data_IF_355066417104
#
_entry.id   IF_355066417104
#
_cell.length_a   1.000
_cell.length_b   1.000
_cell.length_c   1.000
_cell.angle_alpha   90.00
_cell.angle_beta   90.00
_cell.angle_gamma   90.00
#
_symmetry.space_group_name_H-M   'P 1'
#
loop_
_entity.id
_entity.type
_entity.pdbx_description
1 polymer ?
#
# COMPACT_ATOMS: atom_id res chain seq x y z
N UNK A 1 11.07 -13.70 -35.97
CA UNK A 1 11.12 -13.01 -35.39
C UNK A 1 11.92 -14.30 -33.91
N UNK A 2 13.51 -14.08 -33.30
CA UNK A 2 14.00 -14.39 -32.53
C UNK A 2 13.10 -13.98 -31.23
N UNK A 3 12.32 -15.21 -30.30
CA UNK A 3 12.38 -15.21 -28.93
C UNK A 3 13.78 -14.97 -28.21
N UNK A 4 13.40 -13.52 -27.76
CA UNK A 4 14.17 -13.82 -26.47
C UNK A 4 13.73 -14.53 -25.32
N UNK A 5 14.36 -16.22 -24.84
CA UNK A 5 13.23 -16.72 -24.28
C UNK A 5 13.82 -16.50 -22.56
N UNK A 6 13.14 -16.44 -21.66
CA UNK A 6 12.85 -16.77 -20.32
C UNK A 6 14.67 -17.69 -19.45
N UNK A 7 14.87 -18.45 -20.26
CA UNK A 7 16.15 -19.54 -20.71
C UNK A 7 17.22 -18.33 -20.21
N UNK A 8 17.57 -16.92 -21.08
CA UNK A 8 18.58 -16.05 -21.24
C UNK A 8 18.92 -15.32 -18.98
N UNK A 9 17.51 -15.11 -18.66
CA UNK A 9 17.41 -14.98 -17.17
C UNK A 9 17.43 -15.67 -16.23
N UNK A 10 16.91 -16.86 -16.41
CA UNK A 10 17.38 -18.07 -15.45
C UNK A 10 18.59 -18.46 -15.79
N UNK A 11 19.65 -18.27 -16.66
CA UNK A 11 20.58 -19.31 -16.90
C UNK A 11 21.58 -18.37 -15.78
N UNK A 12 21.51 -16.80 -16.22
CA UNK A 12 22.46 -15.92 -14.73
C UNK A 12 22.53 -16.11 -13.41
N UNK A 13 21.65 -17.15 -13.01
CA UNK A 13 21.21 -17.45 -11.20
C UNK A 13 21.86 -18.87 -11.15
N UNK A 14 22.16 -19.45 -12.41
CA UNK A 14 22.77 -20.93 -12.15
C UNK A 14 24.52 -20.77 -12.46
N UNK A 15 25.33 -20.04 -12.48
CA UNK A 15 26.35 -20.10 -12.78
C UNK A 15 27.69 -20.58 -11.94
N UNK A 16 26.78 -21.10 -11.00
CA UNK A 16 28.40 -21.96 -9.79
C UNK A 16 27.88 -23.41 -9.25
N UNK A 17 26.79 -24.11 -10.45
CA UNK A 17 26.51 -25.02 -9.99
C UNK A 17 26.50 -26.48 -11.80
N UNK A 18 27.14 -27.24 -11.72
CA UNK A 18 27.16 -28.27 -12.66
C UNK A 18 25.59 -27.98 -13.13
N UNK A 19 25.88 -27.95 -14.64
CA UNK A 19 24.62 -27.31 -15.48
C UNK A 19 23.35 -28.10 -15.38
N UNK A 20 22.61 -28.58 -14.56
CA UNK A 20 21.38 -29.53 -14.26
C UNK A 20 20.89 -28.81 -16.10
N UNK A 21 20.46 -30.04 -16.43
CA UNK A 21 18.98 -30.17 -18.15
C UNK A 21 18.38 -28.82 -17.96
N UNK A 22 18.04 -28.12 -18.16
CA UNK A 22 16.86 -27.04 -18.26
C UNK A 22 15.92 -27.11 -18.24
N UNK A 23 15.67 -28.51 -18.83
CA UNK A 23 14.43 -28.82 -18.44
C UNK A 23 13.99 -29.49 -17.00
N UNK A 24 14.93 -29.78 -15.86
CA UNK A 24 14.73 -30.32 -14.83
C UNK A 24 14.62 -28.60 -14.08
N UNK A 25 15.24 -27.70 -14.16
CA UNK A 25 14.97 -26.29 -14.03
C UNK A 25 13.80 -25.36 -14.13
N UNK A 26 13.25 -25.68 -15.18
CA UNK A 26 12.34 -25.33 -15.41
C UNK A 26 10.38 -25.85 -15.28
N UNK A 27 10.97 -27.55 -14.88
CA UNK A 27 10.18 -28.26 -14.09
C UNK A 27 9.71 -27.95 -13.11
N UNK A 28 8.11 -28.00 -12.64
CA UNK A 28 7.63 -26.79 -11.16
C UNK A 28 7.57 -25.35 -11.70
N UNK A 29 8.22 -25.09 -12.27
CA UNK A 29 8.46 -23.75 -12.61
C UNK A 29 6.92 -22.89 -12.81
N UNK A 30 6.66 -21.48 -12.00
CA UNK A 30 5.05 -21.13 -12.37
C UNK A 30 5.30 -19.71 -12.49
N UNK A 31 4.86 -18.77 -13.31
CA UNK A 31 4.02 -17.44 -13.41
C UNK A 31 3.03 -17.06 -13.03
N UNK A 32 2.95 -16.14 -11.68
CA UNK A 32 1.86 -15.77 -11.47
C UNK A 32 1.54 -14.37 -11.37
N UNK A 33 0.76 -13.72 -11.87
CA UNK A 33 1.21 -12.53 -11.72
C UNK A 33 -0.62 -11.51 -11.84
N UNK A 34 -0.67 -10.04 -12.04
CA UNK A 34 -1.33 -9.57 -12.53
C UNK A 34 -1.64 -7.91 -13.08
N UNK A 35 -2.09 -7.71 -14.04
CA UNK A 35 -2.36 -6.52 -15.13
C UNK A 35 -3.45 -5.72 -14.38
N UNK A 36 -3.27 -4.25 -14.71
CA UNK A 36 -4.86 -3.87 -14.59
C UNK A 36 -4.16 -2.41 -15.81
N UNK A 37 -5.78 -1.76 -15.94
CA UNK A 37 -5.54 -0.74 -16.83
C UNK A 37 -6.67 0.42 -15.99
N UNK A 38 -6.27 1.28 -15.75
CA UNK A 38 -7.25 1.69 -14.60
C UNK A 38 -7.35 3.66 -15.37
N UNK A 39 -8.54 4.07 -15.23
CA UNK A 39 -9.20 5.42 -15.49
C UNK A 39 -9.46 6.46 -14.32
N UNK A 40 -8.91 7.43 -13.78
CA UNK A 40 -9.96 8.37 -12.82
C UNK A 40 -9.87 9.45 -12.84
N UNK A 41 -11.24 9.83 -13.21
CA UNK A 41 -11.33 11.22 -13.09
C UNK A 41 -11.50 11.78 -11.75
N UNK A 42 -11.12 12.68 -11.30
CA UNK A 42 -11.46 13.82 -9.74
C UNK A 42 -12.33 15.43 -10.74
N UNK A 43 -13.22 15.34 -10.08
CA UNK A 43 -14.25 17.42 -9.66
C UNK A 43 -14.59 17.53 -8.72
N UNK A 44 -14.53 18.68 -8.66
CA UNK A 44 -15.15 19.57 -7.81
C UNK A 44 -14.70 20.33 -7.57
N UNK A 45 -14.49 21.47 -5.87
CA UNK A 45 -14.66 22.58 -5.55
C UNK A 45 -12.60 21.95 -5.14
N UNK A 46 -12.97 20.77 -4.57
CA UNK A 46 -11.71 20.18 -3.41
C UNK A 46 -11.14 19.27 -4.39
N UNK A 47 -11.29 19.01 -5.92
CA UNK A 47 -10.67 17.95 -5.91
C UNK A 47 -10.80 18.34 -7.96
N UNK A 48 -10.01 18.17 -8.11
CA UNK A 48 -9.57 17.55 -10.09
C UNK A 48 -8.51 16.96 -10.60
N UNK A 49 -8.57 16.72 -12.19
CA UNK A 49 -7.23 15.60 -12.38
C UNK A 49 -8.03 14.90 -13.24
N UNK A 50 -7.29 14.19 -14.20
CA UNK A 50 -7.93 13.01 -14.56
C UNK A 50 -6.53 12.27 -15.57
N UNK A 51 -6.71 10.39 -15.56
CA UNK A 51 -5.65 10.10 -15.91
C UNK A 51 -6.07 8.62 -15.93
N UNK A 52 -4.96 7.66 -16.63
CA UNK A 52 -4.62 6.72 -17.24
C UNK A 52 -3.74 5.82 -15.69
N UNK A 53 -3.98 5.04 -15.07
CA UNK A 53 -3.10 4.18 -14.48
C UNK A 53 -2.91 2.98 -15.04
N UNK A 54 -1.19 2.40 -15.17
CA UNK A 54 -1.60 0.65 -15.43
C UNK A 54 -0.89 -0.33 -14.46
N UNK A 55 -0.66 -1.23 -14.24
CA UNK A 55 0.44 -1.50 -13.45
C UNK A 55 0.42 -3.47 -14.34
N UNK A 56 1.56 -3.65 -14.40
CA UNK A 56 2.33 -5.43 -14.28
C UNK A 56 2.60 -5.87 -13.41
N UNK A 57 2.20 -7.26 -12.87
CA UNK A 57 3.47 -7.36 -11.54
C UNK A 57 3.09 -8.91 -12.17
N UNK A 58 4.42 -9.34 -12.49
CA UNK A 58 4.61 -11.28 -12.75
C UNK A 58 5.75 -11.85 -12.08
N UNK A 59 5.55 -12.51 -11.33
CA UNK A 59 6.08 -13.34 -10.38
C UNK A 59 6.64 -14.94 -10.88
N UNK A 60 7.93 -15.11 -11.27
CA UNK A 60 8.88 -16.12 -11.94
C UNK A 60 8.91 -17.28 -10.95
N UNK A 61 8.60 -18.10 -10.31
CA UNK A 61 8.73 -19.18 -9.22
C UNK A 61 9.72 -20.43 -9.88
N UNK A 62 10.82 -20.57 -9.64
CA UNK A 62 11.15 -22.03 -9.99
C UNK A 62 10.47 -23.37 -9.42
N UNK A 63 10.78 -24.49 -9.38
CA UNK A 63 10.82 -25.67 -9.23
C UNK A 63 11.46 -25.72 -7.95
N UNK A 64 11.16 -26.20 -6.82
CA UNK A 64 11.55 -26.80 -5.93
C UNK A 64 12.55 -28.19 -5.90
N UNK A 65 14.39 -27.84 -5.33
CA UNK A 65 15.00 -28.70 -5.78
C UNK A 65 15.52 -29.33 -4.17
N UNK A 66 15.19 -30.53 -3.56
CA UNK A 66 15.74 -30.70 -2.19
C UNK A 66 15.51 -29.18 -1.33
N UNK A 67 14.03 -28.96 -1.36
CA UNK A 67 13.85 -27.77 -0.62
C UNK A 67 14.03 -26.14 -0.69
N UNK A 68 15.09 -26.08 -1.77
CA UNK A 68 15.44 -24.99 -2.75
C UNK A 68 14.23 -24.08 -3.66
N UNK A 69 14.20 -23.07 -3.81
CA UNK A 69 13.70 -22.81 -5.02
C UNK A 69 14.05 -21.08 -4.77
N UNK A 70 13.40 -20.29 -6.46
CA UNK A 70 14.19 -19.24 -6.63
C UNK A 70 13.06 -18.62 -6.98
N UNK A 71 13.09 -17.20 -7.16
CA UNK A 71 11.73 -15.84 -7.61
C UNK A 71 12.65 -14.84 -7.98
N UNK A 72 11.96 -14.48 -9.13
CA UNK A 72 12.46 -13.35 -10.20
C UNK A 72 11.05 -12.83 -10.07
N UNK A 73 10.68 -11.51 -9.86
CA UNK A 73 9.27 -10.76 -10.00
C UNK A 73 10.02 -9.41 -10.69
N UNK A 74 9.19 -9.47 -12.05
CA UNK A 74 8.85 -8.04 -12.44
C UNK A 74 7.62 -7.39 -12.14
N UNK A 75 8.02 -5.94 -12.36
CA UNK A 75 6.87 -4.47 -11.74
C UNK A 75 7.05 -3.80 -13.12
N UNK A 76 5.99 -3.42 -13.37
CA UNK A 76 5.86 -2.08 -14.66
C UNK A 76 4.50 -1.46 -13.73
N UNK A 77 4.81 0.00 -13.58
CA UNK A 77 3.77 0.41 -13.32
C UNK A 77 3.81 2.12 -14.11
N UNK A 78 2.58 2.83 -14.77
CA UNK A 78 2.64 3.56 -14.96
C UNK A 78 1.52 4.59 -14.33
N UNK A 79 1.97 6.02 -14.37
CA UNK A 79 0.79 6.85 -13.53
C UNK A 79 0.67 7.24 -12.23
N UNK A 80 0.16 7.79 -11.94
CA UNK A 80 -0.68 7.68 -10.54
C UNK A 80 -1.68 8.07 -10.25
N UNK A 81 -2.61 8.35 -9.04
CA UNK A 81 -3.98 9.02 -8.62
C UNK A 81 -3.32 10.62 -9.34
N UNK A 82 -4.78 10.66 -9.61
CA UNK A 82 -4.46 12.39 -10.44
C UNK A 82 -4.69 13.19 -9.37
N UNK A 83 -4.21 14.71 -9.18
CA UNK A 83 -4.88 15.97 -8.59
C UNK A 83 -5.48 16.69 -9.19
N UNK A 84 -5.19 17.90 -8.55
CA UNK A 84 -5.84 19.31 -9.31
C UNK A 84 -5.15 19.67 -10.55
N UNK A 85 -5.49 19.68 -11.55
CA UNK A 85 -4.20 20.15 -13.10
C UNK A 85 -3.72 19.20 -13.52
N UNK A 86 -3.75 17.41 -13.26
CA UNK A 86 -2.99 16.47 -13.96
C UNK A 86 -4.00 16.25 -14.79
N UNK A 87 -3.67 16.04 -15.89
CA UNK A 87 -4.11 15.48 -17.16
C UNK A 87 -3.37 14.31 -17.83
N UNK A 88 -3.57 13.06 -18.24
CA UNK A 88 -2.64 12.11 -18.75
C UNK A 88 -2.73 12.09 -20.32
N UNK A 89 -3.61 13.40 -21.06
CA UNK A 89 -3.57 13.16 -22.24
C UNK A 89 -2.38 14.16 -22.90
N UNK A 90 -1.71 13.43 -24.27
CA UNK A 90 -0.56 13.56 -24.87
C UNK A 90 0.79 13.12 -23.41
N UNK A 91 0.44 12.37 -22.44
CA UNK A 91 1.81 12.01 -21.38
C UNK A 91 1.85 10.15 -21.94
N UNK A 92 1.32 9.57 -23.00
CA UNK A 92 1.90 8.33 -23.38
C UNK A 92 3.33 7.83 -23.65
N UNK A 93 4.12 8.93 -23.11
CA UNK A 93 5.92 8.94 -23.54
C UNK A 93 5.81 8.84 -25.04
N UNK A 94 7.07 8.93 -25.31
CA UNK A 94 8.00 8.52 -26.65
C UNK A 94 8.03 7.13 -26.40
N UNK A 95 8.00 6.07 -27.80
CA UNK A 95 8.29 4.64 -27.87
C UNK A 95 10.36 4.42 -27.14
N UNK A 96 10.89 5.41 -27.26
CA UNK A 96 11.96 6.01 -27.29
C UNK A 96 12.27 7.21 -26.29
N UNK A 97 11.29 7.52 -25.29
CA UNK A 97 11.28 8.66 -24.52
C UNK A 97 12.77 7.97 -23.51
N UNK A 98 13.76 8.92 -23.17
CA UNK A 98 14.98 8.56 -22.77
C UNK A 98 14.17 8.63 -20.73
N UNK A 99 13.42 7.12 -20.60
CA UNK A 99 12.96 7.30 -19.30
C UNK A 99 14.07 8.19 -17.75
N UNK A 100 13.55 9.46 -18.17
CA UNK A 100 14.02 10.01 -16.72
C UNK A 100 13.19 9.04 -15.98
N UNK A 101 13.74 8.32 -15.21
CA UNK A 101 13.92 7.51 -14.04
C UNK A 101 13.69 8.44 -12.68
N UNK A 102 14.01 9.41 -12.66
CA UNK A 102 13.81 10.84 -11.84
C UNK A 102 13.01 11.68 -12.55
N UNK A 103 12.41 11.94 -13.11
CA UNK A 103 11.68 13.34 -13.91
C UNK A 103 10.06 13.08 -14.23
N UNK A 104 9.42 11.98 -14.48
CA UNK A 104 8.01 11.63 -14.60
C UNK A 104 7.29 10.81 -13.65
N UNK A 105 7.51 11.03 -12.47
CA UNK A 105 6.75 10.37 -11.18
C UNK A 105 6.03 9.62 -11.03
N UNK A 106 5.37 8.51 -11.86
CA UNK A 106 4.65 7.49 -12.26
C UNK A 106 5.12 6.06 -12.86
N UNK A 107 6.07 6.42 -13.43
CA UNK A 107 6.45 5.21 -14.45
C UNK A 107 7.67 4.30 -14.08
N UNK A 108 7.41 3.57 -13.66
CA UNK A 108 8.59 2.26 -13.22
C UNK A 108 8.58 1.00 -14.23
N UNK A 109 10.27 0.61 -14.33
CA UNK A 109 10.19 -0.81 -15.19
C UNK A 109 10.94 -1.27 -13.68
N UNK A 110 11.20 -2.48 -13.27
CA UNK A 110 12.33 -2.85 -12.80
C UNK A 110 12.00 -4.56 -12.50
N UNK A 111 12.60 -5.14 -11.24
CA UNK A 111 13.09 -6.16 -10.66
C UNK A 111 12.15 -5.56 -9.46
N UNK A 112 10.67 -6.07 -9.23
CA UNK A 112 10.05 -6.37 -8.19
C UNK A 112 10.53 -7.27 -7.09
N UNK A 113 11.09 -8.39 -6.88
CA UNK A 113 11.32 -9.58 -6.08
C UNK A 113 12.47 -10.25 -6.55
N UNK A 114 13.45 -10.77 -6.08
CA UNK A 114 14.23 -11.33 -6.07
C UNK A 114 14.80 -12.14 -4.77
N UNK A 115 14.52 -13.33 -4.83
CA UNK A 115 14.63 -14.38 -3.66
C UNK A 115 15.00 -15.53 -3.83
N UNK A 116 15.60 -16.30 -2.75
CA UNK A 116 16.03 -17.66 -2.17
C UNK A 116 14.90 -18.12 -0.98
N UNK A 117 14.25 -19.22 -1.63
CA UNK A 117 13.26 -19.54 -0.71
C UNK A 117 14.21 -21.39 -0.32
N UNK A 118 14.02 -21.44 1.33
CA UNK A 118 14.44 -23.39 1.46
C UNK A 118 13.35 -23.55 2.39
N UNK A 119 12.64 -24.64 2.31
CA UNK A 119 11.78 -25.09 2.47
C UNK A 119 12.38 -26.33 3.92
N UNK A 120 11.82 -26.24 4.72
CA UNK A 120 12.53 -27.73 5.83
C UNK A 120 11.51 -28.80 5.34
N UNK A 121 12.08 -29.98 4.98
CA UNK A 121 11.22 -30.76 4.85
C UNK A 121 10.55 -31.84 6.26
N UNK A 122 11.46 -31.51 7.23
CA UNK A 122 10.62 -32.24 7.95
C UNK A 122 9.77 -31.67 9.34
N UNK A 123 9.68 -29.90 8.74
CA UNK A 123 8.42 -28.91 9.78
C UNK A 123 8.02 -28.40 8.85
N UNK A 124 6.68 -27.27 8.59
CA UNK A 124 6.68 -26.81 7.64
C UNK A 124 7.00 -25.52 8.22
N UNK A 125 8.61 -25.45 8.06
CA UNK A 125 9.33 -24.22 8.47
C UNK A 125 9.66 -23.75 7.02
N UNK A 126 9.71 -22.43 6.77
CA UNK A 126 10.95 -22.07 5.50
C UNK A 126 11.58 -20.48 6.08
N UNK A 127 12.45 -20.62 5.18
CA UNK A 127 13.13 -19.15 5.40
C UNK A 127 13.21 -18.58 3.71
N UNK A 128 12.92 -17.33 3.94
CA UNK A 128 13.07 -16.85 2.20
C UNK A 128 13.73 -15.32 2.27
N UNK A 129 15.00 -15.13 1.63
CA UNK A 129 16.15 -14.82 1.57
C UNK A 129 16.06 -13.93 0.08
N UNK A 130 16.07 -12.37 0.43
CA UNK A 130 16.53 -11.17 -0.41
C UNK A 130 15.59 -10.03 -0.98
N UNK A 131 14.97 -9.50 -2.08
CA UNK A 131 13.99 -8.71 -2.10
C UNK A 131 12.74 -9.10 -2.21
N UNK A 132 12.27 -8.84 -0.86
CA UNK A 132 10.51 -9.37 -0.89
C UNK A 132 9.55 -8.49 -0.97
N UNK A 133 8.32 -9.04 -1.06
CA UNK A 133 7.14 -7.70 -0.52
C UNK A 133 7.23 -7.89 0.57
N UNK A 134 6.31 -7.14 0.80
CA UNK A 134 6.09 -6.77 2.41
C UNK A 134 4.56 -6.58 2.82
N UNK A 135 4.23 -8.05 2.98
CA UNK A 135 2.60 -8.63 3.37
C UNK A 135 2.55 -7.96 4.29
N UNK A 136 2.41 -6.86 5.31
CA UNK A 136 1.73 -6.75 6.71
C UNK A 136 0.64 -5.91 6.92
N UNK A 137 -0.03 -5.98 8.14
CA UNK A 137 -1.09 -5.18 8.54
C UNK A 137 -0.95 -3.67 8.31
N UNK A 138 0.37 -3.08 8.16
CA UNK A 138 1.10 -1.75 8.17
C UNK A 138 1.45 -1.37 7.00
N UNK A 139 2.15 -2.36 6.07
CA UNK A 139 2.54 -2.38 4.62
C UNK A 139 1.44 -2.53 3.37
N UNK A 140 1.97 -2.46 2.05
CA UNK A 140 1.09 -3.33 0.92
C UNK A 140 2.03 -4.22 0.59
N UNK A 141 1.44 -5.27 -0.11
CA UNK A 141 2.09 -5.96 -0.46
C UNK A 141 2.48 -5.85 -2.10
N UNK A 142 1.50 -4.86 -2.98
CA UNK A 142 1.17 -4.46 -3.95
C UNK A 142 2.46 -3.23 -4.68
N UNK A 143 3.10 -3.50 -3.71
CA UNK A 143 4.15 -2.47 -4.20
C UNK A 143 5.23 -2.11 -2.77
N UNK A 144 5.26 -2.45 -1.60
CA UNK A 144 6.39 -2.32 -1.00
C UNK A 144 7.01 -3.21 -0.47
N UNK A 145 8.52 -3.11 -0.82
CA UNK A 145 9.28 -4.00 -0.81
C UNK A 145 10.48 -3.90 0.35
N UNK A 146 11.18 -4.98 0.89
CA UNK A 146 11.78 -5.18 1.29
C UNK A 146 13.06 -5.96 0.93
N UNK A 147 14.34 -5.57 1.49
CA UNK A 147 15.57 -6.61 1.59
C UNK A 147 16.08 -7.05 2.24
N UNK A 148 16.01 -8.43 2.64
CA UNK A 148 16.41 -9.38 4.10
C UNK A 148 15.46 -10.92 4.09
N UNK A 149 15.45 -11.35 5.16
CA UNK A 149 15.32 -12.47 5.51
C UNK A 149 14.15 -12.53 6.42
N UNK A 150 12.91 -13.59 5.79
CA UNK A 150 11.94 -14.18 6.31
C UNK A 150 11.68 -15.35 7.00
N UNK A 151 10.80 -15.62 8.20
CA UNK A 151 11.10 -17.04 8.54
C UNK A 151 9.65 -16.89 8.39
N UNK A 152 9.03 -18.34 8.30
CA UNK A 152 7.74 -18.42 8.98
C UNK A 152 7.79 -20.40 9.52
N UNK A 153 7.02 -20.21 10.17
CA UNK A 153 6.45 -22.14 11.41
C UNK A 153 4.85 -22.02 10.62
N UNK A 154 4.16 -23.00 10.67
CA UNK A 154 3.50 -23.43 10.86
C UNK A 154 3.02 -25.03 11.35
N UNK A 155 3.75 -25.07 11.93
CA UNK A 155 3.75 -26.73 12.76
C UNK A 155 2.62 -27.04 13.50
N UNK A 156 2.16 -26.02 14.30
CA UNK A 156 0.96 -26.21 15.06
C UNK A 156 -0.07 -25.58 13.86
N UNK A 157 -1.19 -26.65 13.94
CA UNK A 157 -2.64 -26.56 13.29
C UNK A 157 -2.82 -25.52 14.33
N UNK A 158 -3.66 -24.84 12.54
CA UNK A 158 -4.02 -23.58 13.13
C UNK A 158 -3.45 -22.03 13.20
N UNK A 159 -2.00 -22.08 13.73
CA UNK A 159 -1.52 -21.09 13.74
C UNK A 159 0.06 -20.95 12.75
N UNK A 160 0.18 -19.85 12.16
CA UNK A 160 1.55 -19.59 11.58
C UNK A 160 2.47 -18.15 12.65
N UNK A 161 3.57 -18.93 13.01
CA UNK A 161 4.03 -17.60 13.38
C UNK A 161 5.05 -17.43 12.18
N UNK A 162 5.46 -15.60 12.59
CA UNK A 162 7.00 -15.47 11.42
C UNK A 162 7.64 -14.50 12.09
N UNK A 163 8.88 -14.40 11.64
CA UNK A 163 9.61 -13.32 11.81
C UNK A 163 10.44 -12.99 10.41
N UNK A 164 10.91 -11.73 10.35
CA UNK A 164 11.58 -10.96 9.59
C UNK A 164 12.33 -9.75 9.84
N UNK A 165 13.36 -9.48 9.19
CA UNK A 165 14.31 -8.51 9.56
C UNK A 165 14.61 -8.12 8.07
N UNK A 166 14.36 -6.91 7.69
CA UNK A 166 15.12 -6.41 6.15
C UNK A 166 15.98 -4.92 6.79
N UNK A 167 16.94 -5.08 5.87
CA UNK A 167 18.02 -4.28 6.29
C UNK A 167 17.82 -2.72 5.68
N UNK A 168 17.13 -2.85 4.36
CA UNK A 168 15.99 -2.04 4.09
C UNK A 168 15.19 -2.09 3.44
N UNK A 169 14.14 -1.25 3.22
CA UNK A 169 12.57 -1.39 2.74
C UNK A 169 12.07 -0.19 2.20
N UNK A 170 10.98 -0.27 1.06
CA UNK A 170 10.18 0.88 0.71
C UNK A 170 8.87 0.67 0.72
N UNK A 171 8.37 1.48 0.55
CA UNK A 171 6.68 1.66 0.24
C UNK A 171 6.76 2.56 -0.69
N UNK A 172 4.83 2.82 -1.31
CA UNK A 172 5.32 3.13 -2.77
C UNK A 172 4.19 4.41 -2.40
N UNK A 173 3.39 4.81 -1.16
CA UNK A 173 3.07 5.79 -0.92
C UNK A 173 3.55 6.59 0.48
N UNK A 174 4.59 6.84 0.55
CA UNK A 174 5.08 8.16 1.32
C UNK A 174 4.87 8.84 0.25
N UNK A 175 4.15 9.91 1.06
CA UNK A 175 4.51 11.22 1.23
C UNK A 175 5.87 12.15 1.39
N UNK A 176 7.01 10.77 1.55
CA UNK A 176 8.39 11.56 1.79
C UNK A 176 8.88 12.04 0.53
N UNK A 177 8.30 12.43 -0.27
CA UNK A 177 8.56 13.65 -1.36
C UNK A 177 7.66 14.76 -1.38
N UNK A 178 7.03 15.10 -0.66
CA UNK A 178 6.53 16.16 0.08
C UNK A 178 6.35 16.50 1.50
N UNK A 179 6.78 15.57 2.47
CA UNK A 179 7.33 15.96 3.60
C UNK A 179 8.61 16.55 3.37
N UNK A 180 9.57 16.53 2.54
CA UNK A 180 10.66 16.47 2.13
C UNK A 180 11.04 17.82 1.22
N UNK A 181 9.99 18.50 0.94
CA UNK A 181 10.16 19.78 0.08
C UNK A 181 9.87 20.26 1.13
N UNK A 182 10.26 20.62 2.54
CA UNK A 182 10.01 21.50 3.51
C UNK A 182 11.19 22.35 3.79
N UNK A 183 11.35 23.80 3.11
CA UNK A 183 11.41 24.98 3.53
C UNK A 183 13.44 25.07 3.16
N UNK A 184 13.28 25.24 2.01
CA UNK A 184 14.06 27.29 1.32
C UNK A 184 15.37 26.12 1.40
N UNK A 185 15.62 24.65 0.83
CA UNK A 185 17.07 24.65 0.05
C UNK A 185 16.88 24.98 -0.92
N UNK A 186 17.54 25.85 -1.58
CA UNK A 186 18.19 26.17 -2.60
C UNK A 186 18.96 25.22 -3.56
N UNK A 187 19.42 24.24 -2.67
CA UNK A 187 20.03 22.74 -3.25
C UNK A 187 19.29 22.15 -4.09
N UNK A 188 19.27 21.73 -5.18
CA UNK A 188 19.01 21.08 -6.29
C UNK A 188 19.38 19.52 -6.01
N UNK A 189 20.32 19.46 -5.01
CA UNK A 189 20.92 17.88 -5.07
C UNK A 189 20.29 16.71 -4.70
N UNK A 190 18.93 17.27 -3.25
CA UNK A 190 17.88 16.05 -2.81
C UNK A 190 17.06 16.00 -3.76
N UNK A 191 16.93 15.03 -4.70
CA UNK A 191 16.37 14.42 -5.29
C UNK A 191 15.61 13.09 -4.55
N UNK A 192 14.43 13.19 -3.82
CA UNK A 192 14.13 12.70 -3.21
C UNK A 192 13.20 11.15 -3.70
N UNK A 193 12.80 11.34 -5.04
CA UNK A 193 12.35 10.66 -6.18
C UNK A 193 12.86 8.86 -6.23
N UNK A 194 12.75 8.19 -5.68
CA UNK A 194 13.07 6.67 -5.32
C UNK A 194 13.38 5.99 -4.33
N UNK A 195 13.37 6.98 -3.32
CA UNK A 195 13.90 6.76 -1.83
C UNK A 195 13.65 5.28 -1.44
N UNK A 196 14.38 4.52 -0.64
CA UNK A 196 14.02 3.43 0.25
C UNK A 196 14.72 4.08 1.67
N UNK A 197 14.15 3.20 2.90
CA UNK A 197 14.13 3.26 4.07
C UNK A 197 15.68 2.58 4.53
N UNK A 198 16.73 2.84 4.85
CA UNK A 198 17.66 2.33 5.25
C UNK A 198 17.55 1.98 6.76
N UNK A 199 16.25 2.52 7.26
CA UNK A 199 15.96 1.33 8.60
C UNK A 199 16.40 0.61 8.93
N UNK A 200 16.64 -0.30 9.43
CA UNK A 200 16.35 -1.68 9.79
C UNK A 200 15.44 -1.99 9.97
N UNK A 201 14.54 -2.55 9.66
CA UNK A 201 12.55 -3.43 9.59
C UNK A 201 12.65 -4.59 10.42
N UNK A 202 12.41 -4.85 11.40
CA UNK A 202 12.17 -5.75 12.14
C UNK A 202 10.69 -6.42 12.90
N UNK A 203 10.50 -7.71 11.79
CA UNK A 203 8.77 -7.87 12.51
C UNK A 203 8.59 -9.44 12.85
N UNK A 204 7.70 -9.69 14.29
CA UNK A 204 7.31 -10.80 14.59
C UNK A 204 6.26 -11.00 14.33
N UNK A 205 5.12 -11.42 14.50
CA UNK A 205 3.56 -11.97 13.97
C UNK A 205 3.42 -13.20 14.32
N UNK A 206 2.31 -13.80 15.17
CA UNK A 206 1.25 -15.01 15.09
C UNK A 206 -0.37 -14.87 14.95
N UNK A 207 -0.79 -15.43 13.44
CA UNK A 207 -1.16 -15.64 12.88
C UNK A 207 -2.62 -16.58 13.12
N UNK A 208 -3.13 -16.90 13.74
CA UNK A 208 -4.55 -18.02 14.14
C UNK A 208 -5.47 -18.54 13.06
N UNK A 209 -5.89 -19.20 13.13
CA UNK A 209 -7.08 -19.30 12.22
C UNK A 209 -7.81 -20.53 13.37
N UNK A 210 -8.85 -20.35 13.92
CA UNK A 210 -9.57 -22.03 14.60
C UNK A 210 -10.95 -21.33 14.31
N UNK A 211 -11.40 -22.33 13.83
CA UNK A 211 -12.87 -22.17 13.73
C UNK A 211 -13.59 -21.82 14.88
N UNK A 212 -14.54 -20.59 15.19
CA UNK A 212 -15.08 -19.72 14.55
C UNK A 212 -14.20 -18.91 14.57
N UNK A 213 -12.75 -18.54 15.24
CA UNK A 213 -12.02 -17.45 15.31
C UNK A 213 -10.89 -17.43 14.51
N UNK A 214 -10.48 -16.32 13.89
CA UNK A 214 -9.23 -15.60 13.52
C UNK A 214 -8.61 -14.78 14.17
N UNK A 215 -7.56 -15.02 14.62
CA UNK A 215 -6.78 -13.49 14.82
C UNK A 215 -5.36 -12.91 14.40
N UNK A 216 -4.65 -12.13 14.54
CA UNK A 216 -3.42 -11.95 14.08
C UNK A 216 -2.73 -10.76 15.50
N UNK A 217 -1.38 -10.96 15.49
CA UNK A 217 -0.71 -10.04 16.50
C UNK A 217 0.61 -9.72 16.08
N UNK A 218 0.68 -8.39 15.43
CA UNK A 218 2.35 -8.08 14.94
C UNK A 218 3.06 -7.53 15.87
N UNK A 219 4.24 -7.32 15.70
CA UNK A 219 4.94 -6.48 16.83
C UNK A 219 6.45 -5.71 15.00
N UNK A 220 6.55 -4.51 15.29
CA UNK A 220 7.20 -3.93 14.32
C UNK A 220 8.16 -3.23 15.00
N UNK A 221 9.61 -2.99 14.45
CA UNK A 221 10.45 -2.07 15.22
C UNK A 221 11.60 -1.39 13.61
N UNK A 222 11.40 -0.55 13.46
CA UNK A 222 11.95 0.49 12.48
C UNK A 222 12.83 1.14 13.28
N UNK A 223 14.33 0.64 12.90
CA UNK A 223 15.94 0.91 13.93
C UNK A 223 15.45 2.74 13.97
N UNK A 224 15.28 3.07 15.25
CA UNK A 224 15.95 5.12 15.31
C UNK A 224 14.43 5.45 14.57
N UNK A 225 12.95 4.57 14.15
CA UNK A 225 12.48 5.43 13.33
C UNK A 225 11.05 5.55 14.11
N UNK A 226 10.20 4.07 14.52
CA UNK A 226 9.07 3.64 15.08
C UNK A 226 9.50 2.38 15.59
N UNK A 227 8.59 2.14 16.44
CA UNK A 227 7.97 0.82 17.17
C UNK A 227 6.59 0.77 16.39
N UNK A 228 5.50 -0.14 16.40
CA UNK A 228 4.16 -0.34 15.95
C UNK A 228 3.94 -1.87 16.35
N UNK A 229 2.83 -1.58 16.92
CA UNK A 229 1.64 -2.94 17.45
C UNK A 229 0.74 -3.22 16.39
N UNK A 230 0.22 -4.23 15.66
CA UNK A 230 -1.27 -3.90 15.62
C UNK A 230 -1.61 -5.85 15.97
N UNK A 231 -2.87 -5.65 16.22
CA UNK A 231 -3.74 -6.69 17.04
C UNK A 231 -5.36 -6.71 15.85
N UNK A 232 -5.63 -7.86 15.76
CA UNK A 232 -6.71 -8.44 15.15
C UNK A 232 -7.66 -9.51 15.53
N UNK A 233 -9.05 -9.59 15.49
CA UNK A 233 -9.69 -10.62 16.33
C UNK A 233 -10.98 -10.95 15.17
N UNK A 234 -10.94 -11.47 14.66
CA UNK A 234 -12.59 -11.85 14.19
C UNK A 234 -13.17 -13.09 14.70
N UNK A 235 -14.68 -13.14 14.67
CA UNK A 235 -15.17 -14.05 15.67
C UNK A 235 -16.78 -14.14 14.32
N UNK A 236 -16.76 -15.63 14.09
CA UNK A 236 -17.97 -16.11 13.15
C UNK A 236 -17.75 -15.89 11.69
N UNK A 237 -18.65 -16.47 11.11
CA UNK A 237 -18.70 -16.70 9.75
C UNK A 237 -19.71 -15.73 9.14
N UNK A 238 -21.34 -16.51 8.83
CA UNK A 238 -22.05 -15.47 8.51
C UNK A 238 -22.24 -14.20 8.90
N UNK A 239 -22.52 -14.14 10.82
CA UNK A 239 -22.58 -12.49 11.32
C UNK A 239 -21.43 -12.82 12.10
N UNK A 240 -20.23 -11.84 11.44
CA UNK A 240 -18.60 -11.80 11.62
C UNK A 240 -18.59 -10.80 12.48
N UNK A 241 -18.02 -10.68 13.46
CA UNK A 241 -17.47 -9.60 14.64
C UNK A 241 -16.05 -9.43 13.99
N UNK A 242 -15.49 -8.36 13.59
CA UNK A 242 -14.07 -8.28 13.76
C UNK A 242 -14.10 -6.62 14.46
N UNK A 243 -12.70 -6.82 15.49
CA UNK A 243 -12.23 -5.72 16.18
C UNK A 243 -10.96 -5.36 15.54
N UNK A 244 -9.98 -4.61 15.36
CA UNK A 244 -8.45 -4.61 15.39
C UNK A 244 -8.07 -3.13 15.71
N UNK A 245 -6.76 -2.89 16.12
CA UNK A 245 -6.01 -2.34 16.83
C UNK A 245 -4.58 -1.90 16.74
N UNK A 246 -4.80 -0.90 16.62
CA UNK A 246 -2.81 -0.32 16.34
C UNK A 246 -2.21 0.61 17.30
N UNK A 247 -1.14 0.35 17.77
CA UNK A 247 -0.56 1.41 18.25
C UNK A 247 1.25 1.44 17.87
N UNK A 248 1.57 3.22 17.33
CA UNK A 248 2.85 3.43 16.54
C UNK A 248 3.37 4.16 17.99
N UNK A 249 4.70 4.10 18.07
CA UNK A 249 5.58 4.90 19.11
C UNK A 249 6.69 5.49 17.50
N UNK A 250 7.00 6.66 17.99
CA UNK A 250 7.76 7.14 17.45
C UNK A 250 8.98 6.96 18.56
N UNK A 251 10.09 7.33 17.84
CA UNK A 251 11.77 6.87 19.28
C UNK A 251 11.84 8.15 18.97
N UNK A 252 12.45 8.91 20.05
CA UNK A 252 13.10 9.86 20.91
C UNK A 252 13.47 10.80 19.91
N UNK A 253 13.64 11.82 19.21
CA UNK A 253 14.29 12.18 17.85
C UNK A 253 14.40 11.32 16.88
N UNK A 254 13.45 10.67 16.34
CA UNK A 254 13.45 9.88 15.34
C UNK A 254 14.07 10.06 13.94
N UNK A 255 14.90 8.77 13.20
CA UNK A 255 15.86 9.52 11.98
C UNK A 255 14.79 8.42 10.99
N UNK A 256 15.40 8.85 9.95
CA UNK A 256 14.99 9.12 8.87
C UNK A 256 15.93 8.46 7.59
N UNK A 257 16.61 7.24 7.38
CA UNK A 257 17.47 6.87 6.69
C UNK A 257 17.29 6.74 5.25
N UNK A 258 17.32 7.47 4.28
CA UNK A 258 17.63 7.01 2.57
C UNK A 258 18.55 6.55 2.19
N UNK A 259 17.97 5.53 1.28
CA UNK A 259 19.19 5.42 0.17
C UNK A 259 19.01 6.40 -1.15
N UNK A 260 20.18 7.27 -0.67
CA UNK A 260 20.44 8.09 -2.21
C UNK A 260 21.75 7.39 -3.07
N UNK A 261 21.64 6.78 -3.79
CA UNK A 261 22.91 7.08 -4.77
C UNK A 261 23.69 6.04 -4.67
N UNK A 262 24.10 5.58 -3.58
CA UNK A 262 25.07 4.08 -3.11
C UNK A 262 25.98 5.11 -2.36
N UNK A 263 26.41 6.27 -2.36
CA UNK A 263 27.23 6.65 -2.10
C UNK A 263 27.26 8.15 -0.66
N UNK A 264 25.58 7.99 -0.68
CA UNK A 264 25.46 8.60 1.24
C UNK A 264 25.23 7.40 2.09
N UNK A 265 26.27 7.48 2.92
CA UNK A 265 26.73 6.36 4.30
C UNK A 265 26.14 7.68 5.47
N UNK A 266 25.55 8.47 5.09
CA UNK A 266 25.26 9.34 6.36
C UNK A 266 23.60 9.37 6.43
N UNK A 267 23.44 8.57 7.57
CA UNK A 267 21.80 9.02 7.73
C UNK A 267 21.45 10.71 8.34
N UNK A 268 20.69 11.35 7.14
CA UNK A 268 20.51 12.58 6.99
C UNK A 268 19.33 12.80 7.79
N UNK A 269 19.53 13.50 9.34
CA UNK A 269 18.52 14.14 9.91
C UNK A 269 17.91 14.95 8.96
N UNK A 270 16.76 14.43 8.52
CA UNK A 270 15.57 15.18 7.12
C UNK A 270 14.63 16.23 8.40
N UNK A 271 15.02 17.32 7.86
CA UNK A 271 14.08 18.40 8.13
C UNK A 271 12.98 18.09 8.06
N UNK A 272 11.66 17.87 8.92
CA UNK A 272 10.30 17.72 8.97
C UNK A 272 9.33 17.60 9.77
N UNK A 273 8.22 18.33 9.90
CA UNK A 273 7.31 18.27 11.22
C UNK A 273 7.06 16.54 11.61
N UNK A 274 7.74 15.69 11.29
CA UNK A 274 8.02 14.24 11.85
C UNK A 274 8.96 13.99 12.76
N UNK A 275 10.53 14.93 11.55
CA UNK A 275 11.73 14.05 12.09
C UNK A 275 12.04 15.23 12.67
N UNK A 276 12.58 16.42 13.37
CA UNK A 276 13.28 17.96 13.65
C UNK A 276 13.12 18.33 14.65
N UNK A 277 12.28 17.80 15.37
CA UNK A 277 11.94 18.00 17.08
C UNK A 277 10.81 19.55 16.76
N UNK A 278 10.14 19.47 15.19
CA UNK A 278 9.00 20.39 15.06
C UNK A 278 8.29 20.12 15.77
N UNK A 279 7.46 21.02 16.19
CA UNK A 279 6.06 21.07 17.17
C UNK A 279 4.57 20.07 16.92
N UNK A 280 5.26 19.40 16.07
CA UNK A 280 3.95 19.28 15.13
C UNK A 280 3.63 17.52 14.61
N UNK A 281 4.44 16.90 15.13
CA UNK A 281 4.61 15.23 14.57
C UNK A 281 3.87 14.42 16.12
N UNK A 282 3.39 13.56 16.16
CA UNK A 282 2.66 12.96 16.92
C UNK A 282 3.73 11.83 17.56
N UNK A 283 4.00 12.36 18.64
CA UNK A 283 5.19 10.97 19.18
C UNK A 283 4.61 10.00 19.59
N UNK A 284 3.22 9.69 20.10
CA UNK A 284 2.21 8.76 19.72
C UNK A 284 0.86 8.52 19.35
N UNK A 285 0.69 7.42 18.52
CA UNK A 285 -0.40 7.18 17.45
C UNK A 285 -1.17 6.22 17.64
N UNK A 286 -2.36 6.41 17.75
CA UNK A 286 -3.33 5.34 17.60
C UNK A 286 -4.88 4.73 17.34
N UNK A 287 -4.91 3.94 16.57
CA UNK A 287 -6.10 3.44 15.99
C UNK A 287 -7.05 2.39 15.88
N UNK A 288 -8.33 2.20 15.84
CA UNK A 288 -8.87 0.98 16.39
C UNK A 288 -9.84 1.07 15.31
N UNK A 289 -10.67 0.06 15.50
CA UNK A 289 -11.79 -0.53 14.00
C UNK A 289 -13.00 -1.66 14.89
N UNK A 290 -14.15 -1.36 14.67
CA UNK A 290 -15.09 -2.11 15.28
C UNK A 290 -15.94 -2.54 13.72
N UNK A 291 -16.11 -3.30 13.57
CA UNK A 291 -17.25 -4.01 12.15
C UNK A 291 -17.72 -5.17 12.66
N UNK A 292 -18.74 -4.66 12.59
CA UNK A 292 -19.90 -6.14 11.90
C UNK A 292 -20.06 -6.60 10.35
N UNK A 293 -19.87 -7.32 10.46
CA UNK A 293 -20.54 -7.94 8.93
C UNK A 293 -21.10 -9.30 8.79
N UNK A 294 -22.65 -9.15 7.71
CA UNK A 294 -23.74 -10.70 8.13
C UNK A 294 -23.68 -10.55 6.17
N UNK A 295 -23.82 -11.70 6.06
CA UNK A 295 -24.58 -12.34 4.56
C UNK A 295 -25.50 -12.97 5.11
N UNK A 296 -26.38 -12.41 5.52
CA UNK A 296 -27.85 -13.18 5.42
C UNK A 296 -28.14 -14.23 4.26
N UNK A 297 -27.94 -13.72 3.29
CA UNK A 297 -28.04 -14.56 2.28
C UNK A 297 -26.68 -14.93 1.48
N UNK A 298 -26.42 -15.97 0.25
CA UNK A 298 -25.88 -15.83 -0.51
C UNK A 298 -25.29 -14.46 -1.59
N UNK A 299 -26.55 -13.98 -1.78
CA UNK A 299 -26.55 -12.74 -2.64
C UNK A 299 -26.39 -11.46 -2.12
N UNK A 300 -26.44 -11.66 -0.43
CA UNK A 300 -26.40 -9.95 -0.23
C UNK A 300 -25.45 -9.73 1.14
N UNK A 301 -24.87 -8.95 1.21
CA UNK A 301 -23.74 -8.60 2.10
C UNK A 301 -24.00 -7.35 2.80
N UNK A 302 -23.89 -7.32 4.31
CA UNK A 302 -23.78 -5.91 4.44
C UNK A 302 -22.76 -5.74 5.72
N UNK A 303 -22.08 -4.98 5.48
CA UNK A 303 -21.17 -4.44 6.63
C UNK A 303 -21.06 -2.61 7.06
N UNK A 304 -21.47 -2.81 8.53
CA UNK A 304 -21.37 -1.65 9.43
C UNK A 304 -20.01 -1.48 10.66
N UNK A 305 -19.55 -0.70 10.31
CA UNK A 305 -18.68 -0.08 11.34
C UNK A 305 -18.12 1.00 11.56
N UNK A 306 -17.22 1.16 12.68
CA UNK A 306 -16.76 2.47 13.14
C UNK A 306 -15.37 2.17 13.25
N UNK A 307 -14.69 3.47 12.75
CA UNK A 307 -13.55 3.57 12.98
C UNK A 307 -12.96 4.79 13.88
N UNK A 308 -12.10 4.88 14.95
CA UNK A 308 -12.02 5.88 15.93
C UNK A 308 -9.95 6.02 16.37
N UNK A 309 -9.65 6.75 17.27
CA UNK A 309 -8.15 6.92 17.48
C UNK A 309 -7.92 7.43 18.73
N UNK A 310 -6.81 7.22 19.21
CA UNK A 310 -6.47 7.39 20.62
C UNK A 310 -4.84 7.74 20.35
N UNK A 311 -4.26 8.30 21.42
CA UNK A 311 -2.98 8.91 21.68
C UNK A 311 -3.07 10.09 20.97
N UNK A 312 -1.91 10.80 20.65
CA UNK A 312 -1.59 11.92 19.98
C UNK A 312 -1.52 12.66 18.36
N UNK A 313 -1.96 11.14 17.94
CA UNK A 313 -2.33 11.16 16.39
C UNK A 313 -3.20 9.78 15.86
N UNK A 314 -3.41 9.38 14.65
CA UNK A 314 -4.20 8.34 13.92
C UNK A 314 -3.52 7.69 13.23
N UNK A 315 -2.22 8.16 12.70
CA UNK A 315 -1.08 7.46 11.61
C UNK A 315 -0.84 6.41 12.16
N UNK A 316 -1.01 4.77 11.99
CA UNK A 316 -0.19 3.84 12.41
C UNK A 316 -0.02 3.03 11.52
N UNK A 317 -0.17 3.27 10.24
CA UNK A 317 0.54 2.29 8.99
C UNK A 317 1.27 3.25 8.44
N UNK A 318 2.37 2.32 7.47
CA UNK A 318 3.10 3.01 6.56
C UNK A 318 2.54 3.76 5.38
N UNK A 319 1.41 3.63 5.08
CA UNK A 319 0.67 3.61 3.76
C UNK A 319 -0.45 3.88 4.20
N UNK A 320 -1.37 4.63 3.22
CA UNK A 320 -2.93 5.20 3.54
C UNK A 320 -4.11 4.66 4.30
N UNK A 321 -3.66 2.72 3.42
CA UNK A 321 -4.89 1.85 3.96
C UNK A 321 -4.50 1.01 5.06
N UNK A 322 -3.60 0.59 5.27
CA UNK A 322 -3.09 -0.69 5.89
C UNK A 322 -4.00 -1.80 5.98
N UNK A 323 -4.34 -2.83 6.80
CA UNK A 323 -5.38 -4.03 6.72
C UNK A 323 -6.60 -3.66 7.25
N UNK A 324 -6.81 -1.87 7.80
CA UNK A 324 -8.03 -1.89 8.24
C UNK A 324 -9.24 -1.98 7.72
N UNK A 325 -10.25 -2.42 8.85
CA UNK A 325 -11.66 -2.34 8.49
C UNK A 325 -12.43 -1.13 8.26
N UNK A 326 -12.59 -0.50 7.21
CA UNK A 326 -13.36 1.16 6.86
C UNK A 326 -14.07 0.65 5.03
N UNK A 327 -14.70 1.55 5.36
CA UNK A 327 -16.22 2.14 4.68
C UNK A 327 -15.64 3.32 3.77
N UNK A 328 -16.20 3.44 2.39
CA UNK A 328 -15.97 4.57 1.52
C UNK A 328 -14.67 3.76 0.44
N UNK A 329 -14.34 5.18 -0.60
CA UNK A 329 -13.16 4.87 -1.66
C UNK A 329 -12.15 5.96 -1.89
N UNK A 330 -12.86 7.34 -1.74
CA UNK A 330 -12.12 8.49 -1.52
C UNK A 330 -11.19 9.04 -0.74
N UNK A 331 -11.78 8.50 0.74
CA UNK A 331 -11.49 9.63 1.82
C UNK A 331 -10.20 9.45 2.14
N UNK A 332 -9.79 7.78 1.84
CA UNK A 332 -8.35 7.30 2.53
C UNK A 332 -7.37 7.23 1.18
N UNK A 333 -7.77 7.47 -0.47
CA UNK A 333 -7.32 7.71 -1.26
C UNK A 333 -7.55 8.45 -2.34
N UNK A 334 -7.75 10.12 -1.84
CA UNK A 334 -8.04 11.53 -2.44
C UNK A 334 -6.36 11.55 -3.36
N UNK A 335 -5.38 11.17 -2.68
CA UNK A 335 -4.02 11.85 -3.45
C UNK A 335 -3.05 10.69 -3.83
N UNK A 336 -3.22 9.47 -3.41
CA UNK A 336 -2.31 8.51 -4.14
C UNK A 336 -1.17 8.49 -3.51
N UNK A 337 -0.44 9.63 -2.89
CA UNK A 337 0.52 9.54 -2.10
C UNK A 337 0.76 9.37 -0.66
N UNK A 338 -0.41 8.64 -0.13
CA UNK A 338 -0.44 8.26 1.45
C UNK A 338 -0.63 9.24 2.23
N UNK A 339 -0.78 10.71 1.62
CA UNK A 339 -1.56 11.88 2.65
C UNK A 339 -2.44 11.35 3.68
N UNK A 340 -3.32 11.16 2.73
CA UNK A 340 -4.52 11.01 3.55
C UNK A 340 -4.47 9.51 3.82
N UNK A 341 -5.78 9.19 4.97
CA UNK A 341 -6.06 7.73 5.57
C UNK A 341 -5.21 7.77 6.82
N UNK A 342 -4.39 6.10 6.82
CA UNK A 342 -3.96 6.04 7.90
C UNK A 342 -2.20 5.65 8.18
N UNK A 343 -1.44 6.52 7.40
CA UNK A 343 -0.22 7.06 7.29
C UNK A 343 0.59 7.78 8.43
N UNK A 344 1.51 7.15 9.17
CA UNK A 344 2.02 7.48 9.92
C UNK A 344 2.82 8.69 9.36
N UNK A 345 3.40 9.14 8.24
CA UNK A 345 3.89 10.17 7.65
C UNK A 345 2.85 10.80 6.67
N UNK A 346 1.29 11.21 7.06
CA UNK A 346 0.60 11.49 6.36
C UNK A 346 -0.29 12.33 7.38
N UNK A 347 -1.77 12.74 6.99
CA UNK A 347 -2.70 13.53 7.81
C UNK A 347 -2.56 13.05 9.22
N UNK A 348 -2.46 11.91 9.70
CA UNK A 348 -2.94 11.22 10.79
C UNK A 348 -1.38 10.97 11.52
N UNK A 349 -0.77 11.51 11.14
CA UNK A 349 1.21 11.73 11.72
C UNK A 349 1.18 12.86 12.79
N UNK A 350 0.06 14.11 12.17
CA UNK A 350 0.24 14.93 13.44
C UNK A 350 -0.02 15.10 14.47
N UNK A 351 0.64 15.84 15.58
CA UNK A 351 0.18 16.29 16.89
C UNK A 351 -1.24 16.65 17.14
N UNK A 352 -2.03 15.94 18.46
CA UNK A 352 -3.45 16.81 18.31
C UNK A 352 -4.32 16.45 17.67
N UNK A 353 -4.45 15.23 16.40
CA UNK A 353 -5.26 15.03 15.30
C UNK A 353 -5.72 13.41 15.70
N UNK A 354 -6.91 13.75 15.60
CA UNK A 354 -7.98 12.35 15.99
C UNK A 354 -8.93 12.12 14.38
N UNK A 355 -9.35 10.88 13.98
CA UNK A 355 -10.63 10.56 13.33
C UNK A 355 -11.45 9.55 13.85
N UNK A 356 -12.83 9.93 13.39
CA UNK A 356 -13.90 9.24 13.91
C UNK A 356 -14.77 9.15 12.12
N UNK A 357 -14.87 7.63 12.09
CA UNK A 357 -15.32 7.18 10.64
C UNK A 357 -16.48 6.61 10.70
N UNK A 358 -17.58 6.78 10.90
CA UNK A 358 -18.72 5.42 10.73
C UNK A 358 -18.78 4.95 9.24
N UNK A 359 -19.60 3.94 8.95
CA UNK A 359 -19.67 3.80 7.78
C UNK A 359 -20.92 2.65 7.38
N UNK A 360 -21.51 2.59 6.38
CA UNK A 360 -22.52 1.46 5.84
C UNK A 360 -21.45 0.74 5.09
N UNK A 361 -21.52 -0.04 4.27
CA UNK A 361 -21.17 -0.73 2.86
C UNK A 361 -22.37 -2.16 2.75
N UNK A 362 -22.74 -1.97 1.60
CA UNK A 362 -23.84 -2.92 0.57
C UNK A 362 -23.62 -3.57 -0.23
N UNK A 363 -23.89 -4.62 -0.05
CA UNK A 363 -23.12 -5.82 -1.77
C UNK A 363 -24.20 -6.45 -2.13
N UNK A 364 -24.48 -6.77 -3.23
CA UNK A 364 -25.65 -7.36 -3.68
C UNK A 364 -25.20 -8.13 -4.93
N UNK A 365 -25.44 -9.27 -5.21
CA UNK A 365 -24.98 -10.34 -6.62
C UNK A 365 -25.97 -10.66 -7.10
N UNK A 366 -26.22 -9.95 -8.95
CA UNK A 366 -26.82 -10.81 -9.67
C UNK A 366 -26.09 -11.08 -10.72
N UNK A 367 -26.25 -12.41 -11.01
CA UNK A 367 -25.22 -13.30 -12.42
C UNK A 367 -23.76 -12.21 -12.25
N UNK A 368 -23.30 -12.45 -13.04
CA UNK A 368 -21.35 -11.62 -13.12
C UNK A 368 -21.68 -10.44 -12.71
N UNK A 369 -22.41 -9.75 -12.06
CA UNK A 369 -22.53 -8.15 -11.49
C UNK A 369 -22.57 -8.67 -9.59
N UNK A 370 -21.49 -7.89 -9.13
CA UNK A 370 -21.67 -7.66 -8.03
C UNK A 370 -21.87 -5.85 -7.75
N UNK A 371 -22.89 -5.35 -7.28
CA UNK A 371 -22.97 -4.07 -7.15
C UNK A 371 -23.14 -3.51 -5.50
N UNK A 372 -22.41 -3.00 -5.41
CA UNK A 372 -21.98 -2.24 -4.33
C UNK A 372 -22.44 -0.73 -3.97
N UNK A 373 -22.94 -0.82 -2.48
CA UNK A 373 -22.64 1.01 -1.63
C UNK A 373 -21.82 0.79 -0.76
N UNK A 374 -21.25 1.93 -0.76
CA UNK A 374 -20.58 2.85 0.43
C UNK A 374 -21.21 4.05 1.14
N UNK A 375 -21.39 4.08 1.68
CA UNK A 375 -21.64 5.56 2.68
C UNK A 375 -20.51 5.50 4.18
N UNK A 376 -20.02 6.56 4.35
CA UNK A 376 -19.26 7.16 5.44
C UNK A 376 -18.90 8.54 5.63
N UNK A 377 -19.50 8.40 6.92
CA UNK A 377 -19.29 9.77 7.72
C UNK A 377 -17.84 10.05 8.50
N UNK A 378 -16.85 11.11 7.73
CA UNK A 378 -15.63 11.03 8.52
C UNK A 378 -15.85 12.73 9.30
N UNK A 379 -15.39 12.64 10.74
CA UNK A 379 -15.16 14.05 11.42
C UNK A 379 -13.87 13.88 12.35
N UNK A 380 -13.48 14.69 13.30
CA UNK A 380 -12.51 15.12 13.86
C UNK A 380 -11.32 15.92 14.10
N UNK A 381 -10.77 15.88 14.69
CA UNK A 381 -9.26 16.64 13.94
C UNK A 381 -8.60 15.87 12.88
N UNK A 382 -8.80 15.58 12.25
CA UNK A 382 -8.14 14.68 11.23
C UNK A 382 -7.18 15.18 10.27
N UNK A 383 -6.97 17.02 10.24
CA UNK A 383 -6.04 17.14 9.17
C UNK A 383 -5.69 17.13 7.62
N UNK A 384 -7.15 17.03 7.11
CA UNK A 384 -7.64 16.08 5.94
C UNK A 384 -6.92 17.28 5.07
N UNK A 385 -5.91 16.41 3.69
CA UNK A 385 -5.10 17.42 2.71
C UNK A 385 -6.78 17.53 1.65
N UNK A 386 -6.56 18.61 1.41
CA UNK A 386 -7.56 19.02 -0.50
C UNK A 386 -6.55 19.83 -1.26
N UNK A 387 -7.09 19.55 -2.20
CA UNK A 387 -6.66 20.39 -3.53
C UNK A 387 -7.65 21.83 -2.93
N UNK A 388 -6.37 22.88 -3.10
CA UNK A 388 -7.07 24.30 -2.83
C UNK A 388 -7.98 24.44 -3.90
N UNK A 389 -9.01 25.45 -3.14
CA UNK A 389 -9.95 26.19 -4.18
C UNK A 389 -9.32 26.95 -5.31
N UNK A 390 -10.09 26.64 -6.34
CA UNK A 390 -9.03 27.76 -7.55
C UNK A 390 -9.63 29.37 -6.99
N UNK A 391 -8.36 29.61 -8.05
CA UNK A 391 -7.89 31.34 -7.82
C UNK A 391 -9.32 31.67 -8.35
N UNK A 392 -10.12 33.02 -7.43
CA UNK A 392 -11.01 33.77 -8.62
C UNK A 392 -11.25 33.99 -9.50
N UNK A 393 -9.81 33.82 -10.20
CA UNK A 393 -9.13 34.55 -11.72
C UNK A 393 -8.63 33.16 -12.23
N UNK A 394 -9.40 32.46 -12.00
CA UNK A 394 -8.65 30.81 -12.89
C UNK A 394 -7.18 30.41 -13.02
N UNK A 395 -6.60 30.84 -12.52
CA UNK A 395 -5.24 30.13 -12.41
C UNK A 395 -4.76 29.07 -11.70
N UNK A 396 -4.22 28.12 -12.34
CA UNK A 396 -3.77 27.34 -11.62
C UNK A 396 -3.23 27.56 -9.95
N UNK A 397 -4.05 27.36 -8.88
CA UNK A 397 -3.46 26.77 -7.33
C UNK A 397 -2.89 25.37 -7.66
N UNK A 398 -1.64 25.65 -7.46
CA UNK A 398 -0.89 24.52 -6.89
C UNK A 398 -0.70 24.26 -5.34
N UNK A 399 -0.96 24.58 -4.55
CA UNK A 399 -1.10 24.84 -2.94
C UNK A 399 -2.37 23.74 -2.33
N UNK A 400 -1.40 22.81 -1.41
CA UNK A 400 -2.91 21.91 -0.47
C UNK A 400 -3.06 22.59 0.26
N UNK A 401 -4.82 22.31 1.14
CA UNK A 401 -5.07 23.10 1.90
C UNK A 401 -5.31 21.75 2.99
N UNK A 402 -4.46 21.82 4.15
CA UNK A 402 -4.44 21.15 5.51
C UNK A 402 -5.98 21.54 6.27
N UNK A 403 -6.78 21.01 6.39
CA UNK A 403 -7.30 21.35 7.96
C UNK A 403 -8.43 20.28 8.87
N UNK A 404 -8.89 20.49 9.86
CA UNK A 404 -9.83 19.73 10.37
C UNK A 404 -11.26 19.91 9.45
N UNK A 405 -11.88 18.60 8.63
CA UNK A 405 -12.70 18.52 8.12
C UNK A 405 -13.92 17.54 8.56
N UNK A 406 -15.05 17.63 8.26
CA UNK A 406 -16.48 16.82 8.60
C UNK A 406 -17.06 16.87 7.09
N UNK A 407 -17.33 15.58 6.92
CA UNK A 407 -17.77 15.16 5.53
C UNK A 407 -18.31 14.09 5.40
N UNK A 408 -19.08 13.81 4.05
CA UNK A 408 -19.44 12.50 4.36
C UNK A 408 -18.97 12.10 3.06
N UNK A 409 -19.28 10.99 2.47
CA UNK A 409 -19.00 10.02 1.49
C UNK A 409 -20.09 8.73 0.71
N UNK A 410 -20.54 9.02 -0.58
CA UNK A 410 -21.58 8.09 -0.76
C UNK A 410 -20.97 8.09 -2.24
N UNK A 411 -20.64 6.61 -2.56
CA UNK A 411 -20.09 5.52 -3.22
C UNK A 411 -20.61 4.32 -3.79
N UNK A 412 -21.65 4.19 -4.77
CA UNK A 412 -21.67 3.41 -5.30
C UNK A 412 -20.72 2.79 -6.58
N UNK A 413 -20.80 0.94 -6.43
CA UNK A 413 -19.98 0.72 -7.44
C UNK A 413 -20.23 -0.80 -7.92
N UNK A 414 -19.63 -1.34 -9.03
CA UNK A 414 -20.03 -2.28 -9.92
C UNK A 414 -18.50 -2.87 -9.91
N UNK A 415 -19.05 -4.20 -9.64
CA UNK A 415 -17.42 -5.71 -10.32
C UNK A 415 -18.45 -6.10 -11.36
N UNK A 416 -18.07 -6.31 -12.67
CA UNK A 416 -18.29 -6.91 -13.55
C UNK A 416 -17.40 -7.97 -14.01
N UNK A 417 -17.73 -9.51 -13.23
CA UNK A 417 -17.13 -10.43 -13.27
C UNK A 417 -16.61 -11.41 -14.58
N UNK A 418 -15.71 -11.06 -15.29
CA UNK A 418 -15.90 -11.78 -16.70
C UNK A 418 -15.74 -12.96 -16.70
N UNK A 419 -14.55 -13.48 -16.18
CA UNK A 419 -14.15 -14.86 -15.87
C UNK A 419 -13.70 -14.48 -14.37
N UNK A 420 -12.83 -16.03 -14.14
CA UNK A 420 -12.28 -16.38 -12.94
C UNK A 420 -11.15 -14.99 -12.82
N UNK A 421 -10.07 -14.84 -13.83
CA UNK A 421 -9.19 -14.42 -14.12
C UNK A 421 -9.09 -12.54 -14.44
N UNK A 422 -10.42 -12.21 -15.16
CA UNK A 422 -10.73 -10.87 -15.61
C UNK A 422 -12.03 -10.41 -15.04
N UNK A 423 -11.48 -9.39 -14.33
CA UNK A 423 -12.88 -8.38 -13.69
C UNK A 423 -12.74 -6.97 -14.20
N UNK A 424 -13.68 -6.50 -14.31
CA UNK A 424 -13.82 -5.06 -14.67
C UNK A 424 -14.45 -4.00 -13.19
N UNK A 425 -13.97 -3.07 -12.57
CA UNK A 425 -14.91 -2.12 -11.26
C UNK A 425 -14.47 -1.16 -11.84
N UNK A 426 -16.15 -0.61 -11.24
CA UNK A 426 -16.08 1.04 -11.76
C UNK A 426 -16.99 1.42 -10.33
N UNK A 427 -16.35 2.68 -9.43
CA UNK A 427 -17.36 3.42 -8.91
C UNK A 427 -17.53 4.72 -8.83
N UNK A 428 -18.28 5.34 -8.32
CA UNK A 428 -18.48 6.57 -8.40
C UNK A 428 -18.37 7.39 -6.80
N UNK A 429 -17.71 7.90 -6.77
CA UNK A 429 -17.65 8.79 -4.92
C UNK A 429 -17.83 10.12 -5.13
N UNK A 430 -19.15 10.66 -4.64
CA UNK A 430 -19.65 11.77 -4.05
C UNK A 430 -19.54 11.92 -2.45
N UNK A 431 -18.72 12.83 -2.46
CA UNK A 431 -18.06 14.11 -1.35
C UNK A 431 -18.92 14.73 -1.38
N UNK A 432 -19.33 15.34 0.20
CA UNK A 432 -19.93 16.51 0.19
C UNK A 432 -19.89 17.08 2.09
N UNK A 433 -20.32 18.22 1.97
CA UNK A 433 -20.17 18.53 3.75
C UNK A 433 -19.49 19.59 3.51
N UNK A 434 -18.16 19.75 4.40
CA UNK A 434 -16.85 20.87 4.27
C UNK A 434 -16.08 20.46 3.54
N UNK A 435 -15.93 19.45 2.86
CA UNK A 435 -15.47 18.92 1.03
C UNK A 435 -16.22 18.85 0.47
N UNK A 436 -16.00 19.30 -1.18
CA UNK A 436 -16.90 19.10 -2.15
C UNK A 436 -15.67 18.21 -3.27
N UNK A 437 -16.11 17.32 -3.63
CA UNK A 437 -15.23 16.58 -4.33
C UNK A 437 -15.76 14.95 -4.85
N UNK A 438 -16.07 14.93 -6.32
CA UNK A 438 -16.59 13.36 -7.02
C UNK A 438 -14.94 13.02 -7.66
N UNK A 439 -15.27 11.19 -7.49
CA UNK A 439 -14.55 10.96 -8.08
C UNK A 439 -15.23 9.54 -9.15
N UNK A 440 -14.88 9.72 -10.34
CA UNK A 440 -15.35 8.33 -11.15
C UNK A 440 -13.96 7.58 -11.55
N UNK A 441 -14.20 6.17 -10.99
CA UNK A 441 -12.70 5.54 -11.19
C UNK A 441 -13.10 4.13 -11.69
N UNK A 442 -12.73 3.49 -12.49
CA UNK A 442 -12.74 2.00 -13.70
C UNK A 442 -11.83 1.56 -13.74
N UNK A 443 -11.32 0.36 -13.46
CA UNK A 443 -10.47 -0.35 -13.53
C UNK A 443 -10.75 -1.87 -14.49
N UNK A 444 -10.10 -2.14 -15.57
CA UNK A 444 -10.06 -3.66 -15.64
C UNK A 444 -8.54 -4.25 -15.37
N UNK A 445 -8.91 -5.02 -14.88
CA UNK A 445 -7.96 -6.49 -13.99
C UNK A 445 -7.95 -8.12 -14.91
N UNK A 446 -6.36 -8.06 -14.66
CA UNK A 446 -6.69 -9.61 -15.30
C UNK A 446 -5.51 -10.86 -14.14
N UNK A 447 -5.42 -11.73 -13.91
CA UNK A 447 -4.63 -12.41 -12.85
C UNK A 447 -4.47 -13.51 -14.35
N UNK A 448 -3.34 -13.91 -13.68
CA UNK A 448 -2.35 -14.98 -14.66
C UNK A 448 -1.79 -15.70 -14.35
#
# INVERSE_FOLDING_TARGET
MKKISLVTALALAASSLSAAPIEELIKGASIDGSAFFRYISNSGRNAGGQGFVSRVVADLNSGSIEGFSFNLGLFYHYGGTPTQGSKSDGNVGGSRATRDLFTTGGNAFGVSTLYGKYAFEASKTSIVAGKLKLATPITSAATDRGLGVQVTNSDVSGLTMAAAFFDSWAADHEYISGVMSVRGTTNPEVDTRGSSFGNNLSAVAFIGNYDPVTFQVWYFNADKLLNSVFGEIAIGSTYQFKAQIAYTDMYNSPTLKLGYGGNYSGATRLAGPFFDGGANGASARGLYTLQFSAKPIQEFGVRVGFVGSFANGYGVSVNNEGAFSKGGKYWFDNWGDGRSGFSAFGDGGFDNTHINVWYLALTSKVSIVDIGLDIAGISGKNHYTVDADKAPNGDKITSTNHGNRTFYEVTPSIDINITKQAKVTAYYAVVFGQINAQRFWTQMSYKF
#
